data_IF_341946361113
#
_entry.id   IF_341946361113
#
_cell.length_a   1.000
_cell.length_b   1.000
_cell.length_c   1.000
_cell.angle_alpha   90.00
_cell.angle_beta   90.00
_cell.angle_gamma   90.00
#
_symmetry.space_group_name_H-M   'P 1'
#
loop_
_entity.id
_entity.type
_entity.pdbx_description
1 polymer ?
#
# COMPACT_ATOMS: atom_id res chain seq x y z
N UNK A 1 -7.64 18.91 -24.06
CA UNK A 1 -7.90 18.37 -23.07
C UNK A 1 -8.84 17.05 -22.87
N UNK A 2 -8.24 15.64 -22.72
CA UNK A 2 -9.29 14.62 -22.90
C UNK A 2 -9.76 14.14 -21.57
N UNK A 3 -10.74 14.43 -20.96
CA UNK A 3 -11.44 13.77 -19.75
C UNK A 3 -12.00 12.03 -19.67
N UNK A 4 -10.95 11.42 -19.47
CA UNK A 4 -11.13 9.67 -19.63
C UNK A 4 -10.73 9.73 -18.23
N UNK A 5 -12.35 10.11 -17.54
CA UNK A 5 -12.89 9.74 -16.51
C UNK A 5 -13.63 8.83 -16.89
N UNK A 6 -12.77 7.46 -16.70
CA UNK A 6 -13.90 6.51 -17.13
C UNK A 6 -13.99 5.62 -15.54
N UNK A 7 -15.50 6.03 -14.93
CA UNK A 7 -15.82 5.25 -13.65
C UNK A 7 -15.59 3.76 -13.60
N UNK A 8 -14.02 3.44 -13.72
CA UNK A 8 -13.67 2.01 -13.18
C UNK A 8 -13.98 1.63 -11.91
N UNK A 9 -15.32 1.00 -12.32
CA UNK A 9 -15.86 0.03 -11.57
C UNK A 9 -15.14 -1.66 -11.11
N UNK A 10 -15.04 -1.35 -9.88
CA UNK A 10 -14.10 -1.86 -8.80
C UNK A 10 -14.14 -3.82 -9.57
N UNK A 11 -12.84 -4.23 -10.26
CA UNK A 11 -12.70 -5.55 -10.36
C UNK A 11 -11.19 -6.15 -9.42
N UNK A 12 -11.66 -7.56 -10.06
CA UNK A 12 -10.75 -8.72 -9.48
C UNK A 12 -11.21 -8.45 -7.38
N UNK A 13 -10.16 -8.63 -6.79
CA UNK A 13 -10.68 -8.36 -5.48
C UNK A 13 -10.90 -7.73 -4.80
N UNK A 14 -10.77 -6.06 -5.77
CA UNK A 14 -11.49 -4.71 -4.84
C UNK A 14 -13.03 -5.18 -5.50
N UNK A 15 -13.70 -6.05 -6.49
CA UNK A 15 -15.02 -6.19 -6.90
C UNK A 15 -15.80 -7.14 -5.56
N UNK A 16 -14.90 -8.12 -4.73
CA UNK A 16 -15.97 -9.47 -4.07
C UNK A 16 -16.33 -8.34 -2.88
N UNK A 17 -17.21 -9.79 -2.20
CA UNK A 17 -17.74 -9.30 -0.99
C UNK A 17 -16.85 -9.17 0.17
N UNK A 18 -16.95 -8.09 1.30
CA UNK A 18 -15.92 -7.98 1.80
C UNK A 18 -15.58 -8.78 3.00
N UNK A 19 -16.62 -9.69 3.04
CA UNK A 19 -16.53 -11.20 4.10
C UNK A 19 -15.62 -12.11 3.12
N UNK A 20 -15.46 -12.42 1.92
CA UNK A 20 -14.86 -13.01 0.75
C UNK A 20 -13.43 -12.69 0.80
N UNK A 21 -13.60 -11.27 0.80
CA UNK A 21 -12.08 -10.20 0.86
C UNK A 21 -11.11 -10.54 2.56
N UNK A 22 -11.69 -10.72 3.10
CA UNK A 22 -11.17 -10.63 4.42
C UNK A 22 -10.99 -12.03 4.75
N UNK A 23 -12.14 -13.00 4.32
CA UNK A 23 -10.59 -14.04 4.09
C UNK A 23 -10.23 -14.83 3.66
N UNK A 24 -9.82 -14.31 2.42
CA UNK A 24 -8.77 -14.58 1.23
C UNK A 24 -7.60 -14.00 2.21
N UNK A 25 -7.86 -12.40 2.36
CA UNK A 25 -6.79 -11.62 2.62
C UNK A 25 -6.29 -12.26 4.44
N UNK A 26 -6.83 -12.81 5.27
CA UNK A 26 -6.37 -13.73 6.09
C UNK A 26 -5.64 -14.57 6.14
N UNK A 27 -5.74 -15.55 4.82
CA UNK A 27 -5.41 -16.77 4.71
C UNK A 27 -4.37 -16.72 3.52
N UNK A 28 -3.96 -15.48 3.20
CA UNK A 28 -2.85 -14.86 2.35
C UNK A 28 -1.98 -14.66 3.66
N UNK A 29 -2.25 -13.95 4.29
CA UNK A 29 -1.26 -13.60 5.69
C UNK A 29 -1.14 -14.76 6.68
N UNK A 30 -2.00 -15.42 6.76
CA UNK A 30 -1.36 -16.85 7.60
C UNK A 30 -0.45 -17.80 6.64
N UNK A 31 -0.43 -17.89 5.28
CA UNK A 31 0.43 -18.67 4.52
C UNK A 31 1.66 -17.92 4.04
N UNK A 32 1.77 -16.44 3.94
CA UNK A 32 2.60 -16.11 4.22
C UNK A 32 3.40 -16.66 5.20
N UNK A 33 3.20 -16.50 6.60
CA UNK A 33 3.14 -16.52 8.08
C UNK A 33 4.09 -17.96 7.59
N UNK A 34 3.06 -18.70 7.76
CA UNK A 34 3.42 -20.85 7.66
C UNK A 34 4.94 -20.97 6.74
N UNK A 35 4.86 -20.04 5.43
CA UNK A 35 5.65 -20.84 4.16
C UNK A 35 7.22 -20.15 4.88
N UNK A 36 7.75 -19.89 5.95
CA UNK A 36 9.14 -20.17 6.44
C UNK A 36 9.62 -18.92 5.66
N UNK A 37 9.64 -18.43 4.55
CA UNK A 37 10.14 -17.48 4.36
C UNK A 37 11.13 -16.30 5.05
N UNK A 38 10.47 -16.76 6.48
CA UNK A 38 10.28 -15.76 7.23
C UNK A 38 11.78 -15.18 8.12
N UNK A 39 12.70 -16.06 8.10
CA UNK A 39 14.16 -15.76 8.06
C UNK A 39 14.59 -14.42 7.37
N UNK A 40 14.14 -13.29 7.01
CA UNK A 40 14.58 -12.66 7.98
C UNK A 40 13.91 -10.89 7.68
N UNK A 41 12.85 -10.56 8.24
CA UNK A 41 11.53 -9.15 8.37
C UNK A 41 11.52 -9.12 9.72
N UNK A 42 12.36 -8.80 11.15
CA UNK A 42 11.78 -8.70 12.42
C UNK A 42 10.72 -7.53 12.20
N UNK A 43 9.99 -7.21 12.86
CA UNK A 43 8.37 -6.26 12.86
C UNK A 43 9.40 -5.35 13.13
N UNK A 44 10.58 -4.71 13.42
CA UNK A 44 11.48 -3.77 13.10
C UNK A 44 11.73 -3.35 11.73
N UNK A 45 12.22 -4.13 10.69
CA UNK A 45 12.78 -3.79 9.44
C UNK A 45 10.80 -3.78 8.43
N UNK A 46 10.02 -4.21 8.65
CA UNK A 46 8.54 -4.20 8.19
C UNK A 46 8.22 -2.64 9.06
N UNK A 47 8.50 -2.44 9.91
CA UNK A 47 7.94 -1.06 10.53
C UNK A 47 9.05 0.24 9.88
N UNK A 48 10.27 -0.15 9.57
CA UNK A 48 11.03 0.90 8.81
C UNK A 48 10.93 1.01 6.99
N UNK A 49 10.71 0.10 7.00
CA UNK A 49 9.91 -0.01 5.67
C UNK A 49 8.78 0.27 5.31
N UNK A 50 7.62 0.18 6.12
CA UNK A 50 6.55 0.98 6.20
C UNK A 50 7.10 2.87 6.13
N UNK A 51 7.60 3.08 7.12
CA UNK A 51 8.52 4.53 6.92
C UNK A 51 8.88 5.15 5.95
N UNK A 52 9.60 4.28 5.62
CA UNK A 52 10.22 4.92 4.16
C UNK A 52 9.00 5.01 3.23
N UNK A 53 7.70 4.33 2.69
CA UNK A 53 6.74 4.05 1.95
C UNK A 53 5.77 5.72 2.37
N UNK A 54 6.02 6.27 3.56
CA UNK A 54 5.14 7.54 3.96
C UNK A 54 5.87 8.41 4.17
N UNK A 55 7.37 8.82 3.84
CA UNK A 55 7.48 9.95 3.36
C UNK A 55 7.54 10.27 2.04
N UNK A 56 6.15 11.59 2.19
CA UNK A 56 5.69 12.26 1.09
C UNK A 56 7.23 13.17 0.36
N UNK A 57 7.62 12.14 -0.50
CA UNK A 57 8.27 12.98 -1.67
C UNK A 57 8.07 14.33 -2.33
N UNK A 58 7.35 15.14 -1.75
CA UNK A 58 7.24 16.30 -2.10
C UNK A 58 7.69 17.76 -0.97
N UNK A 59 8.32 18.75 -1.51
CA UNK A 59 8.73 19.09 -2.00
C UNK A 59 9.70 20.11 -1.13
N UNK A 60 10.84 20.75 -1.40
CA UNK A 60 11.60 21.95 -0.71
C UNK A 60 10.36 23.13 -0.58
N UNK A 61 9.97 23.72 0.44
CA UNK A 61 9.58 25.41 0.44
C UNK A 61 10.91 26.11 -0.37
N UNK A 62 9.84 26.89 -1.55
CA UNK A 62 10.02 28.01 -2.32
C UNK A 62 11.11 28.95 -1.06
N UNK A 63 12.11 30.01 -0.86
CA UNK A 63 12.35 31.06 -0.22
C UNK A 63 11.55 31.92 -1.26
N UNK A 64 10.85 32.83 -0.17
CA UNK A 64 9.88 33.51 -1.22
C UNK A 64 11.32 35.12 -0.79
N UNK A 65 11.82 35.38 -2.02
CA UNK A 65 12.32 36.64 -2.13
C UNK A 65 12.76 37.32 -3.33
N UNK A 66 12.18 38.51 -3.67
CA UNK A 66 12.57 39.21 -4.76
C UNK A 66 11.77 40.55 -4.96
N UNK A 67 11.97 41.43 -4.42
CA UNK A 67 11.27 42.47 -4.14
C UNK A 67 11.30 44.05 -3.45
#
# INVERSE_FOLDING_TARGET
>A
MSENNVNRKPRGFAAMNPEKQREIASLGGRAAHMSGHAHEFTTEEARAAGRKRHQPKTAPATPQQTG
#
